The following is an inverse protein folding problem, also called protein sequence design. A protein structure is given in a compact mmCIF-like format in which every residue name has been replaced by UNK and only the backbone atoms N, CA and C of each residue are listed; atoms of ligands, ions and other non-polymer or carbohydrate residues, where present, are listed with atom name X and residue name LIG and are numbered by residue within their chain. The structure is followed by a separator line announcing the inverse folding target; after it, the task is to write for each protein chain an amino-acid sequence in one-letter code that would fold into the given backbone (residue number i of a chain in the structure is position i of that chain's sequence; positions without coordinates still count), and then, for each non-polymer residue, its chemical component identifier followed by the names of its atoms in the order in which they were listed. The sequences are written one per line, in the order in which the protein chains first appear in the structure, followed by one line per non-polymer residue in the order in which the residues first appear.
data_IF_859205667648
#
_entry.id   IF_859205667648
#
_cell.length_a   1.000
_cell.length_b   1.000
_cell.length_c   1.000
_cell.angle_alpha   90.00
_cell.angle_beta   90.00
_cell.angle_gamma   90.00
#
_symmetry.space_group_name_H-M   'P 1'
#
loop_
_entity.id
_entity.type
_entity.pdbx_description
1 polymer ?
#
# COMPACT_ATOMS: atom_id res chain seq x y z
N UNK A 1 13.38 -2.08 -13.81
CA UNK A 1 12.00 -1.31 -14.41
C UNK A 1 11.76 -0.21 -15.18
N UNK A 2 11.89 -0.03 -16.84
CA UNK A 2 11.40 1.31 -17.84
C UNK A 2 10.61 2.11 -16.54
N UNK A 3 11.53 3.39 -16.38
CA UNK A 3 10.79 4.39 -15.09
C UNK A 3 9.87 5.47 -16.83
N UNK A 4 9.53 4.76 -17.99
CA UNK A 4 8.86 5.61 -18.63
C UNK A 4 6.88 4.85 -18.65
N UNK A 5 7.13 3.96 -18.18
CA UNK A 5 5.85 3.21 -17.51
C UNK A 5 5.35 3.95 -16.26
N UNK A 6 5.79 4.17 -15.55
CA UNK A 6 5.84 5.00 -14.38
C UNK A 6 4.73 6.04 -14.73
N UNK A 7 5.54 6.80 -15.56
CA UNK A 7 4.71 8.12 -16.14
C UNK A 7 3.93 8.40 -16.91
N UNK A 8 3.86 7.04 -17.98
CA UNK A 8 2.93 6.82 -18.79
C UNK A 8 1.60 6.54 -17.86
N UNK A 9 1.49 6.09 -17.06
CA UNK A 9 0.42 5.26 -16.33
C UNK A 9 0.32 6.74 -15.18
N UNK A 10 1.09 7.29 -14.77
CA UNK A 10 1.02 8.42 -13.95
C UNK A 10 -0.06 9.78 -14.52
N UNK A 11 0.35 9.94 -16.14
CA UNK A 11 0.09 10.83 -16.80
C UNK A 11 -1.42 10.58 -17.31
N UNK A 12 -1.39 9.37 -17.71
CA UNK A 12 -2.95 8.79 -17.63
C UNK A 12 -4.15 9.04 -16.46
N UNK A 13 -3.43 8.23 -15.42
CA UNK A 13 -4.20 8.36 -14.27
C UNK A 13 -4.88 10.32 -13.63
N UNK A 14 -4.09 11.00 -14.03
CA UNK A 14 -4.45 12.31 -13.78
C UNK A 14 -5.27 12.87 -15.05
N UNK A 15 -4.74 12.78 -16.13
CA UNK A 15 -5.51 13.46 -17.15
C UNK A 15 -7.15 12.81 -17.32
N UNK A 16 -7.48 11.76 -16.38
CA UNK A 16 -8.77 11.06 -16.30
C UNK A 16 -9.42 11.42 -15.17
N UNK A 17 -8.52 12.16 -14.33
CA UNK A 17 -9.64 12.59 -12.91
C UNK A 17 -9.79 10.92 -12.30
N UNK A 18 -8.68 9.71 -11.96
CA UNK A 18 -8.89 8.79 -11.31
C UNK A 18 -7.99 8.92 -10.27
N UNK A 19 -6.59 9.07 -10.16
CA UNK A 19 -5.87 9.22 -9.36
C UNK A 19 -5.24 10.72 -9.77
N UNK A 20 -4.74 10.88 -8.36
CA UNK A 20 -3.53 12.35 -8.72
C UNK A 20 -2.42 12.15 -7.36
N UNK A 21 -1.10 12.22 -7.17
CA UNK A 21 -0.20 12.10 -6.02
C UNK A 21 0.03 13.17 -5.79
N UNK A 22 -0.13 14.53 -7.03
CA UNK A 22 0.40 16.29 -7.00
C UNK A 22 -0.39 16.74 -5.92
N UNK A 23 -0.01 17.37 -5.12
CA UNK A 23 -0.32 18.54 -4.21
C UNK A 23 -1.15 18.04 -3.00
N UNK A 24 -1.38 16.52 -2.28
CA UNK A 24 -1.24 16.01 -1.37
C UNK A 24 -0.46 15.30 -0.94
N UNK A 25 0.26 15.47 0.27
CA UNK A 25 0.80 14.65 1.20
C UNK A 25 0.52 13.13 1.57
N UNK A 26 0.89 12.87 1.50
CA UNK A 26 1.04 11.35 2.10
C UNK A 26 1.02 10.82 3.18
N UNK A 27 0.99 9.97 4.75
CA UNK A 27 1.11 9.97 5.39
C UNK A 27 2.84 9.36 5.46
N UNK A 28 3.10 8.78 4.41
CA UNK A 28 4.73 8.62 4.08
C UNK A 28 5.50 10.09 4.60
N UNK A 29 4.94 10.90 3.45
CA UNK A 29 5.57 12.49 3.25
C UNK A 29 5.33 13.15 4.76
N UNK A 30 4.34 12.83 5.26
CA UNK A 30 4.14 13.24 7.34
C UNK A 30 5.30 12.82 7.30
N UNK A 31 5.16 11.63 7.78
CA UNK A 31 6.54 10.94 8.42
C UNK A 31 7.66 11.47 7.92
N UNK A 32 8.22 11.40 7.31
CA UNK A 32 9.42 12.20 6.81
C UNK A 32 9.62 13.48 7.14
N UNK A 33 8.85 14.39 7.09
CA UNK A 33 8.80 15.73 8.04
C UNK A 33 8.11 15.55 9.69
N UNK A 34 8.67 14.50 10.17
CA UNK A 34 8.62 14.29 11.82
C UNK A 34 7.21 13.75 12.43
N UNK A 35 6.22 13.61 11.51
CA UNK A 35 5.06 13.30 12.02
C UNK A 35 5.31 11.90 12.74
N UNK A 36 5.05 11.25 13.80
CA UNK A 36 4.66 10.38 14.55
C UNK A 36 2.90 9.96 14.77
N UNK A 37 2.93 8.89 14.71
CA UNK A 37 1.41 8.41 14.48
C UNK A 37 1.31 7.74 16.04
N UNK A 38 -0.56 8.19 16.45
CA UNK A 38 -1.34 7.57 17.66
C UNK A 38 -1.75 6.43 17.71
N UNK A 39 -1.71 5.79 18.80
CA UNK A 39 -2.07 4.81 19.09
C UNK A 39 -3.73 4.36 18.14
N UNK A 40 -4.03 5.39 18.12
CA UNK A 40 -5.50 5.56 17.38
C UNK A 40 -5.36 5.02 16.03
N UNK A 41 -4.87 5.77 15.17
CA UNK A 41 -4.10 6.26 13.77
C UNK A 41 -2.81 4.70 13.52
N UNK A 42 -2.79 4.44 14.44
CA UNK A 42 -2.39 2.90 14.18
C UNK A 42 -2.59 1.73 14.13
N UNK A 43 -4.32 1.53 14.94
CA UNK A 43 -5.33 1.10 15.26
C UNK A 43 -6.35 1.00 13.70
N UNK A 44 -6.50 2.50 13.77
CA UNK A 44 -7.10 2.80 11.73
C UNK A 44 -6.21 1.98 11.13
N UNK A 45 -5.24 1.88 11.04
CA UNK A 45 -4.17 1.62 9.82
C UNK A 45 -4.26 -0.37 10.16
N UNK A 46 -4.28 -0.52 10.86
CA UNK A 46 -4.81 -2.30 10.98
C UNK A 46 -5.80 -2.61 10.68
N UNK A 47 -7.38 -1.74 10.68
CA UNK A 47 -8.65 -2.26 10.60
C UNK A 47 -8.40 -1.75 8.83
N UNK A 48 -8.18 -0.64 8.35
CA UNK A 48 -8.21 -0.50 7.13
C UNK A 48 -7.43 -1.57 6.34
N UNK A 49 -6.36 -2.13 6.74
CA UNK A 49 -5.37 -2.92 6.01
C UNK A 49 -6.30 -4.40 5.91
N UNK A 50 -7.13 -4.51 6.96
CA UNK A 50 -7.89 -5.58 7.13
C UNK A 50 -8.82 -5.85 6.19
N UNK A 51 -9.55 -4.42 5.88
CA UNK A 51 -10.63 -4.29 5.17
C UNK A 51 -10.02 -4.41 3.99
N UNK A 52 -9.03 -3.73 2.98
CA UNK A 52 -8.56 -3.74 2.29
C UNK A 52 -8.63 -5.56 1.80
N UNK A 53 -8.67 -6.21 2.27
CA UNK A 53 -9.13 -7.40 1.93
C UNK A 53 -9.88 -8.12 1.39
N UNK A 54 -10.07 -8.70 0.01
CA UNK A 54 -11.30 -9.07 -0.98
C UNK A 54 -12.26 -7.74 -0.77
N UNK A 55 -12.37 -7.10 -0.72
CA UNK A 55 -13.28 -5.75 -0.93
C UNK A 55 -12.97 -4.68 -2.20
N UNK A 56 -14.20 -3.98 -2.16
CA UNK A 56 -13.73 -3.08 -3.73
C UNK A 56 -13.48 -1.96 -2.74
N UNK A 57 -12.54 -1.10 -2.99
CA UNK A 57 -11.90 -0.41 -2.01
C UNK A 57 -12.85 0.72 -1.96
N UNK A 58 -13.15 1.28 -3.17
CA UNK A 58 -14.21 2.34 -3.06
C UNK A 58 -15.21 2.42 -2.64
N UNK A 59 -15.79 1.40 -2.36
CA UNK A 59 -17.02 1.17 -1.15
C UNK A 59 -16.39 1.75 0.46
N UNK A 60 -14.97 1.18 0.73
CA UNK A 60 -14.38 1.69 1.76
C UNK A 60 -14.35 3.31 1.80
N UNK A 61 -13.36 3.70 1.09
CA UNK A 61 -13.68 5.29 0.88
C UNK A 61 -14.34 6.24 0.64
N UNK A 62 -15.68 5.34 0.81
CA UNK A 62 -17.66 6.25 0.31
C UNK A 62 -17.71 6.08 1.91
N UNK A 63 -17.68 5.42 2.56
CA UNK A 63 -17.85 4.72 3.72
C UNK A 63 -16.80 5.11 5.70
N UNK A 64 -15.52 6.17 4.91
CA UNK A 64 -14.81 6.24 6.10
C UNK A 64 -15.19 6.58 7.73
N UNK A 65 -16.13 7.63 7.14
CA UNK A 65 -16.76 8.17 8.46
C UNK A 65 -17.68 7.21 9.28
N UNK A 66 -18.20 6.02 8.39
CA UNK A 66 -18.88 5.38 8.97
C UNK A 66 -18.76 4.43 9.27
N UNK A 67 -16.95 4.11 9.07
CA UNK A 67 -16.14 3.08 9.59
C UNK A 67 -15.74 3.77 10.74
N UNK A 68 -15.08 5.16 11.02
CA UNK A 68 -14.72 5.54 11.96
C UNK A 68 -15.19 5.14 13.19
N UNK A 69 -16.68 5.48 13.06
CA UNK A 69 -17.52 5.55 13.89
C UNK A 69 -18.47 4.45 14.16
N UNK A 70 -17.97 3.58 13.56
CA UNK A 70 -18.72 1.90 13.89
C UNK A 70 -17.83 1.16 15.04
N UNK A 71 -16.04 1.71 14.81
CA UNK A 71 -14.81 1.66 15.42
C UNK A 71 -14.51 2.37 16.87
N UNK A 72 -15.73 3.32 16.98
CA UNK A 72 -15.21 4.48 17.92
C UNK A 72 -14.31 5.17 18.01
N UNK A 73 -13.52 5.75 16.83
CA UNK A 73 -12.26 6.25 16.28
C UNK A 73 -11.27 5.88 16.95
N UNK A 74 -11.36 4.32 16.58
CA UNK A 74 -10.79 3.54 17.23
C UNK A 74 -9.59 3.60 18.46
N UNK A 75 -10.60 3.77 19.34
CA UNK A 75 -10.50 3.94 20.90
C UNK A 75 -10.53 2.60 21.75
N UNK A 76 -9.47 1.72 22.23
CA UNK A 76 -8.99 0.55 22.54
C UNK A 76 -10.28 -0.33 23.31
N UNK A 77 -10.63 0.96 24.18
CA UNK A 77 -11.42 0.24 25.45
C UNK A 77 -12.77 0.60 25.06
N UNK A 78 -13.00 1.26 24.06
CA UNK A 78 -14.68 1.24 23.53
C UNK A 78 -14.87 -0.36 22.69
N UNK A 79 -13.54 -0.01 21.71
CA UNK A 79 -13.64 -1.63 21.00
C UNK A 79 -13.85 -2.50 21.49
N UNK A 80 -13.45 -2.97 22.81
CA UNK A 80 -12.94 -4.05 23.54
C UNK A 80 -14.53 -4.40 24.22
N UNK A 81 -15.50 -3.21 24.21
CA UNK A 81 -17.24 -3.65 24.64
C UNK A 81 -17.73 -4.21 23.65
N UNK A 82 -17.33 -4.02 22.58
CA UNK A 82 -18.28 -5.14 21.63
C UNK A 82 -17.31 -6.45 20.96
N UNK A 83 -18.27 -7.52 20.76
CA UNK A 83 -17.60 -8.53 20.47
C UNK A 83 -17.19 -8.21 18.69
N UNK A 84 -17.05 -9.46 17.91
CA UNK A 84 -16.49 -9.50 16.86
C UNK A 84 -17.48 -9.79 16.31
N UNK A 85 -18.89 -10.04 16.39
CA UNK A 85 -19.85 -10.51 15.93
C UNK A 85 -20.44 -8.98 15.54
N UNK A 86 -20.73 -7.77 16.32
CA UNK A 86 -21.20 -6.15 16.36
C UNK A 86 -20.14 -5.60 15.06
N UNK A 87 -19.30 -5.81 14.82
CA UNK A 87 -18.35 -5.33 13.89
C UNK A 87 -18.76 -5.85 12.49
N UNK A 88 -18.62 -7.17 12.26
CA UNK A 88 -19.47 -8.35 10.97
C UNK A 88 -20.59 -7.40 10.61
N UNK A 89 -21.85 -7.12 11.58
CA UNK A 89 -22.80 -6.73 11.16
C UNK A 89 -22.58 -5.38 10.84
N UNK A 90 -21.93 -4.61 11.74
CA UNK A 90 -21.77 -2.95 11.42
C UNK A 90 -20.75 -2.74 9.61
N UNK A 91 -19.94 -4.00 9.44
CA UNK A 91 -19.68 -3.24 8.01
C UNK A 91 -20.34 -3.80 7.23
N UNK A 92 -20.79 -4.71 6.86
CA UNK A 92 -22.27 -5.64 6.61
C UNK A 92 -23.34 -4.61 6.45
N UNK A 93 -23.88 -3.68 7.28
CA UNK A 93 -24.73 -2.95 6.80
C UNK A 93 -24.07 -1.23 6.56
N UNK A 94 -23.06 -1.60 6.58
CA UNK A 94 -22.90 -0.23 5.78
C UNK A 94 -21.98 -0.28 4.17
N UNK A 95 -22.09 -1.55 3.66
CA UNK A 95 -21.67 -1.88 2.43
C UNK A 95 -20.52 -2.05 2.55
N UNK A 96 -19.26 -2.65 3.64
CA UNK A 96 -17.93 -2.25 3.52
C UNK A 96 -17.28 -4.11 3.94
N UNK A 97 -18.67 -5.37 3.93
CA UNK A 97 -18.39 -6.43 4.40
C UNK A 97 -17.90 -7.28 3.14
N UNK A 98 -17.13 -7.79 3.04
CA UNK A 98 -16.24 -8.85 2.36
C UNK A 98 -16.12 -10.46 2.79
N UNK A 99 -15.47 -11.27 1.77
CA UNK A 99 -15.78 -12.84 2.44
C UNK A 99 -15.07 -12.68 3.67
N UNK A 100 -13.76 -12.54 4.12
CA UNK A 100 -13.15 -12.32 4.76
C UNK A 100 -13.07 -11.72 6.48
N UNK A 101 -14.29 -10.77 6.38
CA UNK A 101 -14.68 -9.83 7.50
C UNK A 101 -15.31 -10.46 8.74
N UNK A 102 -15.51 -11.60 8.53
CA UNK A 102 -16.21 -12.61 9.74
C UNK A 102 -14.92 -12.88 10.65
N UNK A 103 -13.81 -13.83 9.65
CA UNK A 103 -12.53 -14.35 10.16
C UNK A 103 -12.00 -13.37 10.75
N UNK A 104 -12.11 -12.05 10.09
CA UNK A 104 -10.82 -10.76 10.41
C UNK A 104 -11.54 -10.13 11.68
N UNK A 105 -13.37 -9.82 11.87
CA UNK A 105 -13.16 -9.31 13.17
C UNK A 105 -13.58 -10.61 14.70
N UNK A 106 -13.75 -11.52 13.94
CA UNK A 106 -13.63 -12.93 14.79
C UNK A 106 -12.62 -12.88 16.14
N UNK A 107 -11.38 -12.60 15.47
CA UNK A 107 -9.79 -12.02 16.21
C UNK A 107 -9.25 -10.77 16.14
N UNK A 108 -10.15 -9.72 16.09
CA UNK A 108 -9.74 -8.66 16.32
C UNK A 108 -9.81 -7.89 18.02
N UNK A 109 -9.95 -8.94 18.75
CA UNK A 109 -9.79 -8.72 20.57
C UNK A 109 -8.04 -9.18 20.50
N UNK A 110 -7.92 -11.22 19.87
CA UNK A 110 -6.44 -11.25 19.76
C UNK A 110 -5.36 -10.44 19.15
N UNK A 111 -6.25 -9.81 17.99
CA UNK A 111 -5.14 -8.75 17.45
C UNK A 111 -4.68 -7.47 18.50
N UNK A 112 -6.06 -6.87 19.04
CA UNK A 112 -5.46 -5.88 20.31
C UNK A 112 -4.66 -6.29 21.16
N UNK A 113 -4.51 -7.87 21.56
CA UNK A 113 -3.81 -8.38 22.88
C UNK A 113 -2.69 -8.34 22.48
N UNK A 114 -2.49 -8.70 20.97
CA UNK A 114 -1.20 -8.52 20.24
C UNK A 114 -0.28 -7.25 20.17
N UNK A 115 -1.17 -5.98 19.75
CA UNK A 115 -0.81 -4.92 19.98
C UNK A 115 -0.77 -4.27 21.65
N UNK A 116 -1.29 -4.50 22.72
CA UNK A 116 -1.09 -4.11 23.63
C UNK A 116 0.15 -5.09 24.20
N UNK A 117 0.72 -6.18 23.52
CA UNK A 117 2.18 -6.97 23.89
C UNK A 117 3.29 -6.02 23.33
N UNK A 118 2.99 -5.77 22.19
CA UNK A 118 4.14 -4.82 21.64
C UNK A 118 4.39 -3.04 21.66
N UNK A 119 3.36 -2.96 22.45
CA UNK A 119 3.00 -1.83 23.72
C UNK A 119 3.94 -1.97 24.60
N UNK A 120 3.86 -2.99 25.68
CA UNK A 120 4.41 -3.10 26.62
C UNK A 120 5.98 -3.36 26.32
N UNK A 121 6.04 -3.93 25.27
CA UNK A 121 7.92 -4.31 25.11
C UNK A 121 9.10 -3.42 24.04
N UNK A 122 8.03 -2.32 23.31
CA UNK A 122 8.45 -1.09 22.27
C UNK A 122 8.10 0.10 23.17
N UNK A 123 7.66 0.44 24.04
CA UNK A 123 6.99 1.33 24.68
C UNK A 123 5.43 2.27 23.34
N UNK A 124 5.20 2.00 22.23
CA UNK A 124 4.41 2.10 21.18
C UNK A 124 4.62 1.80 20.38
N UNK A 125 3.32 1.66 19.63
CA UNK A 125 3.47 0.95 18.51
C UNK A 125 4.33 1.61 16.97
N UNK A 126 4.20 3.24 17.37
CA UNK A 126 5.07 4.09 16.67
C UNK A 126 6.56 3.37 16.81
N UNK A 127 6.93 3.69 18.14
CA UNK A 127 8.53 2.73 18.39
C UNK A 127 8.72 1.41 17.77
N UNK A 128 7.54 0.36 17.53
CA UNK A 128 7.85 -0.88 16.95
C UNK A 128 8.01 -0.80 15.48
N UNK A 129 7.04 -0.22 14.88
CA UNK A 129 7.40 0.15 13.38
C UNK A 129 8.72 1.12 13.03
N UNK A 130 9.15 1.93 13.68
CA UNK A 130 10.61 2.43 13.34
C UNK A 130 11.62 1.62 13.60
N UNK A 131 11.15 0.38 14.59
CA UNK A 131 12.61 -0.31 15.22
C UNK A 131 13.64 -1.43 14.57
N UNK A 132 12.87 -1.33 13.43
CA UNK A 132 13.79 -2.20 12.47
C UNK A 132 13.09 -2.01 10.89
N UNK A 133 14.37 -2.28 9.59
CA UNK A 133 13.80 -2.60 8.59
C UNK A 133 11.86 -2.73 8.35
N UNK A 134 11.12 -2.10 7.63
CA UNK A 134 10.43 -2.40 7.43
C UNK A 134 9.68 -4.25 6.80
N UNK A 135 11.11 -4.54 5.80
CA UNK A 135 10.58 -6.24 6.13
C UNK A 135 10.59 -6.75 6.62
N UNK A 136 11.51 -6.28 7.98
CA UNK A 136 11.07 -7.27 8.81
C UNK A 136 10.11 -7.09 10.14
N UNK A 137 9.62 -5.85 10.11
CA UNK A 137 8.74 -5.50 10.39
C UNK A 137 7.33 -6.25 10.18
N UNK A 138 7.07 -6.39 8.69
CA UNK A 138 6.21 -7.09 7.83
C UNK A 138 6.33 -8.46 8.32
N UNK A 139 7.91 -9.36 8.38
CA UNK A 139 8.09 -10.76 8.80
C UNK A 139 7.24 -10.82 10.57
N UNK A 140 7.85 -10.07 11.21
CA UNK A 140 7.21 -10.15 12.59
C UNK A 140 5.45 -9.97 13.06
N UNK A 141 4.65 -9.27 11.56
CA UNK A 141 3.30 -9.32 11.45
C UNK A 141 2.67 -10.44 10.91
N UNK A 142 3.74 -10.95 10.01
CA UNK A 142 2.82 -11.73 9.27
C UNK A 142 3.19 -13.06 9.18
N UNK A 143 4.26 -13.35 10.02
CA UNK A 143 4.69 -14.70 10.08
C UNK A 143 4.01 -15.72 11.22
N UNK A 144 4.06 -16.88 10.78
CA UNK A 144 3.39 -17.80 11.74
C UNK A 144 4.43 -17.75 13.01
N UNK A 145 5.44 -18.45 13.19
CA UNK A 145 6.62 -18.16 13.94
C UNK A 145 6.88 -17.05 15.07
N UNK A 146 6.15 -15.45 14.32
CA UNK A 146 6.37 -14.49 14.84
C UNK A 146 5.36 -14.74 16.60
N UNK A 147 6.04 -13.77 17.04
CA UNK A 147 5.41 -13.74 18.70
C UNK A 147 4.32 -12.72 18.99
N UNK A 148 4.57 -11.56 17.82
CA UNK A 148 4.07 -10.87 17.05
C UNK A 148 2.57 -10.60 15.62
N UNK A 149 2.60 -11.96 15.65
CA UNK A 149 1.95 -12.64 14.83
C UNK A 149 0.18 -11.74 14.86
N UNK A 150 -0.20 -10.72 14.52
CA UNK A 150 -1.44 -10.37 13.76
C UNK A 150 -2.50 -11.53 12.84
N UNK A 151 -3.37 -12.21 13.88
CA UNK A 151 -4.28 -12.91 13.07
C UNK A 151 -5.18 -12.05 11.84
N UNK A 152 -5.33 -12.78 10.67
CA UNK A 152 -5.83 -12.62 9.48
C UNK A 152 -4.72 -11.70 8.85
N UNK A 153 -3.77 -11.49 8.98
CA UNK A 153 -2.79 -10.48 8.46
C UNK A 153 -1.38 -11.03 7.09
N UNK A 154 -1.87 -11.30 6.32
CA UNK A 154 -0.67 -11.75 5.28
C UNK A 154 0.65 -10.35 5.60
N UNK A 155 1.59 -11.16 4.65
CA UNK A 155 2.50 -10.43 4.28
C UNK A 155 1.88 -9.00 3.48
N UNK A 156 1.13 -8.78 2.35
CA UNK A 156 0.37 -7.90 1.84
C UNK A 156 0.00 -6.99 2.45
N UNK A 157 -0.79 -7.50 3.53
CA UNK A 157 -2.01 -6.50 4.55
C UNK A 157 -0.92 -5.72 5.72
N UNK A 158 0.08 -6.40 5.84
CA UNK A 158 1.06 -5.95 7.03
C UNK A 158 1.81 -4.74 6.14
N UNK A 159 2.16 -4.89 4.79
CA UNK A 159 2.61 -3.89 4.13
C UNK A 159 1.49 -2.59 3.91
N UNK A 160 0.29 -3.02 3.77
CA UNK A 160 -0.78 -1.99 3.84
C UNK A 160 -1.19 -1.24 4.95
N UNK A 161 -0.56 -1.93 6.26
CA UNK A 161 -0.65 -1.28 7.21
C UNK A 161 0.62 -0.47 7.93
N UNK A 162 1.93 -0.95 7.31
CA UNK A 162 3.06 0.16 7.54
C UNK A 162 2.56 1.34 6.64
N UNK A 163 2.12 1.13 5.31
CA UNK A 163 1.77 2.61 4.74
C UNK A 163 0.98 3.23 5.01
N UNK A 164 -0.27 2.46 5.95
CA UNK A 164 -1.20 3.61 6.34
C UNK A 164 -0.58 4.15 7.83
N UNK A 165 0.00 3.81 8.21
CA UNK A 165 1.08 4.78 9.37
C UNK A 165 2.43 5.34 8.81
N UNK A 166 2.57 5.40 7.71
CA UNK A 166 3.59 6.46 7.14
C UNK A 166 4.85 5.66 6.96
N UNK A 167 5.05 3.90 6.75
CA UNK A 167 6.08 3.58 6.12
C UNK A 167 6.26 3.31 5.08
N UNK A 168 7.33 3.51 4.00
CA UNK A 168 7.39 3.28 2.81
C UNK A 168 7.64 2.28 2.50
N UNK A 169 6.65 1.74 1.45
CA UNK A 169 7.12 0.53 1.12
C UNK A 169 5.59 0.57 -0.13
N UNK A 170 5.79 -1.19 -1.08
CA UNK A 170 4.62 -1.43 -1.98
C UNK A 170 3.94 -2.30 -1.15
N UNK A 171 3.02 -2.94 -1.77
CA UNK A 171 1.67 -3.87 -1.31
C UNK A 171 1.94 -4.97 -2.13
N UNK A 172 2.45 -6.26 -2.14
CA UNK A 172 2.25 -7.30 -2.92
C UNK A 172 0.87 -7.74 -3.17
N UNK A 173 -0.50 -7.17 -3.67
CA UNK A 173 -1.49 -7.59 -3.59
C UNK A 173 -1.41 -8.12 -5.26
N UNK A 174 -2.67 -8.70 -5.48
CA UNK A 174 -3.10 -9.43 -6.78
C UNK A 174 -2.94 -8.23 -7.91
N UNK A 175 -3.14 -7.07 -7.91
CA UNK A 175 -3.05 -6.41 -8.64
C UNK A 175 -1.58 -6.05 -9.26
N UNK A 176 -0.83 -5.91 -8.60
CA UNK A 176 0.94 -5.62 -8.50
C UNK A 176 1.57 -6.84 -9.43
N UNK A 177 1.12 -8.03 -8.04
CA UNK A 177 1.71 -9.44 -9.13
C UNK A 177 1.11 -9.29 -10.65
N UNK A 178 -0.20 -9.35 -10.79
CA UNK A 178 -0.66 -9.66 -11.97
C UNK A 178 0.07 -8.54 -13.00
N UNK A 179 0.00 -7.15 -12.90
CA UNK A 179 0.65 -6.40 -13.66
C UNK A 179 2.00 -6.32 -14.05
N UNK A 180 2.71 -7.17 -12.81
CA UNK A 180 4.40 -7.73 -13.53
C UNK A 180 4.65 -8.79 -14.04
N UNK A 181 3.54 -9.31 -13.85
CA UNK A 181 3.77 -11.15 -13.88
C UNK A 181 4.27 -11.35 -16.04
N UNK A 182 4.64 -12.66 -15.94
CA UNK A 182 5.12 -12.31 -17.32
C UNK A 182 4.01 -12.28 -18.67
N UNK A 183 3.04 -12.59 -18.73
CA UNK A 183 1.87 -12.30 -19.41
C UNK A 183 1.16 -10.49 -19.64
N UNK A 184 1.99 -9.86 -18.99
CA UNK A 184 2.07 -8.57 -18.94
C UNK A 184 3.54 -7.62 -18.81
N UNK A 185 3.98 -6.77 -17.83
CA UNK A 185 5.36 -6.16 -18.31
C UNK A 185 6.43 -7.32 -18.02
N UNK A 186 6.06 -8.35 -18.00
CA UNK A 186 7.46 -9.36 -17.79
C UNK A 186 8.50 -9.22 -16.77
N UNK A 187 7.99 -8.35 -15.70
CA UNK A 187 9.37 -8.34 -15.04
C UNK A 187 9.57 -9.53 -13.90
N UNK A 188 8.62 -10.51 -13.84
CA UNK A 188 8.55 -11.79 -13.10
C UNK A 188 8.41 -12.84 -14.45
N UNK A 189 9.10 -14.09 -14.68
CA UNK A 189 8.62 -14.65 -15.34
C UNK A 189 7.37 -15.87 -15.21
N UNK A 190 6.66 -15.76 -14.46
CA UNK A 190 5.57 -16.71 -13.43
C UNK A 190 4.50 -15.24 -13.79
N UNK A 191 3.15 -16.11 -14.47
CA UNK A 191 1.93 -15.46 -14.65
C UNK A 191 1.19 -14.02 -13.44
N UNK A 192 1.99 -14.33 -11.76
CA UNK A 192 2.08 -13.70 -11.16
C UNK A 192 3.09 -13.45 -10.08
N UNK A 193 3.44 -12.05 -10.14
CA UNK A 193 5.18 -11.81 -9.83
C UNK A 193 5.21 -12.42 -8.09
N UNK A 194 5.80 -12.80 -7.72
CA UNK A 194 6.27 -13.01 -6.32
C UNK A 194 6.34 -11.50 -5.54
N UNK A 195 6.13 -11.67 -4.58
CA UNK A 195 6.38 -10.61 -3.03
C UNK A 195 7.88 -9.81 -3.25
N UNK A 196 8.65 -10.81 -3.08
CA UNK A 196 10.24 -9.45 -3.74
C UNK A 196 10.11 -9.19 -4.90
N UNK A 197 9.52 -9.86 -5.82
CA UNK A 197 9.78 -9.28 -7.64
C UNK A 197 8.93 -7.74 -7.19
N UNK A 198 7.78 -8.31 -6.77
CA UNK A 198 6.76 -6.50 -7.03
C UNK A 198 8.07 -5.77 -5.67
N UNK A 199 8.42 -5.81 -4.58
CA UNK A 199 8.91 -4.82 -3.98
C UNK A 199 9.98 -4.45 -4.72
N UNK A 200 10.80 -5.09 -5.37
CA UNK A 200 11.97 -5.43 -6.09
C UNK A 200 11.52 -3.97 -7.28
N UNK A 201 10.30 -4.68 -8.42
CA UNK A 201 10.52 -3.88 -9.00
C UNK A 201 10.31 -2.10 -8.89
N UNK A 202 9.22 -1.92 -7.66
CA UNK A 202 8.51 -0.74 -7.25
C UNK A 202 10.39 0.08 -6.45
N UNK A 203 10.91 -0.71 -6.03
CA UNK A 203 12.11 0.03 -5.31
C UNK A 203 13.34 0.54 -6.07
N UNK A 204 13.47 0.01 -7.56
CA UNK A 204 14.01 -0.13 -8.23
C UNK A 204 13.63 1.64 -9.87
N UNK A 205 11.93 1.84 -8.99
CA UNK A 205 11.32 2.97 -10.01
C UNK A 205 11.58 4.30 -8.94
N UNK A 206 11.71 3.27 -7.19
CA UNK A 206 12.08 4.79 -6.49
C UNK A 206 13.66 5.23 -6.65
N UNK A 207 14.28 4.54 -6.99
CA UNK A 207 15.68 4.72 -7.71
C UNK A 207 16.02 5.89 -8.53
N UNK A 208 15.31 5.47 -9.29
CA UNK A 208 15.37 6.45 -10.95
C UNK A 208 14.44 7.28 -10.85
N UNK A 209 13.48 7.62 -9.94
CA UNK A 209 11.92 8.41 -10.48
C UNK A 209 12.14 9.37 -9.29
N UNK A 210 12.68 9.15 -8.13
CA UNK A 210 12.41 9.86 -6.71
C UNK A 210 11.23 9.95 -6.18
N UNK A 211 9.94 9.76 -6.90
CA UNK A 211 8.83 9.44 -5.78
C UNK A 211 8.82 8.15 -4.81
N UNK A 212 8.03 8.20 -3.72
CA UNK A 212 7.99 7.55 -2.97
C UNK A 212 7.27 5.89 -3.35
N UNK A 213 7.50 5.06 -2.89
CA UNK A 213 7.21 3.18 -3.08
C UNK A 213 5.54 3.27 -3.03
N UNK A 214 5.22 4.20 -1.56
CA UNK A 214 3.67 4.04 -2.01
C UNK A 214 2.95 5.01 -2.98
N UNK A 215 3.59 5.97 -3.15
CA UNK A 215 2.76 6.53 -4.19
C UNK A 215 2.88 6.31 -5.83
N UNK A 216 4.20 4.92 -5.94
CA UNK A 216 4.35 4.50 -7.27
C UNK A 216 3.48 3.34 -7.00
N UNK A 217 3.46 2.55 -6.04
CA UNK A 217 2.50 1.47 -6.08
C UNK A 217 0.72 2.02 -6.12
N UNK A 218 0.56 3.60 -5.04
CA UNK A 218 -0.75 3.60 -5.50
C UNK A 218 -0.86 3.69 -7.17
N UNK A 219 -0.57 4.50 -7.59
CA UNK A 219 -0.92 4.51 -9.65
C UNK A 219 -1.04 3.60 -10.11
N UNK A 220 0.36 2.44 -9.76
CA UNK A 220 0.02 0.97 -10.36
C UNK A 220 -1.70 0.78 -10.36
N UNK A 221 -1.80 0.45 -8.74
CA UNK A 221 -2.76 -0.14 -7.92
C UNK A 221 -4.50 0.48 -8.85
N UNK A 222 -4.01 1.78 -8.49
CA UNK A 222 -5.30 2.75 -9.19
C UNK A 222 -5.49 2.07 -10.86
N UNK A 223 -4.58 2.23 -11.97
CA UNK A 223 -4.38 1.65 -13.24
C UNK A 223 -4.87 0.13 -12.95
N UNK A 224 -5.03 -0.51 -12.03
CA UNK A 224 -5.67 -1.97 -12.16
C UNK A 224 -7.35 -2.28 -11.78
N UNK A 225 -7.24 -1.37 -10.47
CA UNK A 225 -8.45 -1.48 -9.01
C UNK A 225 -9.52 -1.26 -9.90
N UNK A 226 -10.44 -2.45 -9.50
CA UNK A 226 -12.20 -1.80 -9.97
C UNK A 226 -12.31 -0.73 -8.85
N UNK A 227 -13.75 0.08 -9.76
CA UNK A 227 -13.61 1.24 -9.14
C UNK A 227 -12.74 2.34 -9.50
N UNK A 228 -11.83 2.43 -10.31
CA UNK A 228 -10.55 3.36 -10.75
C UNK A 228 -10.42 3.17 -12.02
N UNK A 229 -9.36 3.06 -12.46
CA UNK A 229 -8.95 2.64 -13.95
C UNK A 229 -9.29 1.54 -14.36
N UNK A 230 -8.72 0.74 -13.78
CA UNK A 230 -9.76 -1.20 -14.63
C UNK A 230 -9.14 -1.20 -16.16
N UNK A 231 -7.59 -0.82 -16.37
CA UNK A 231 -7.00 -0.81 -17.30
C UNK A 231 -6.81 -2.43 -17.49
N UNK A 232 -5.81 -2.68 -16.29
CA UNK A 232 -4.82 -3.78 -16.10
C UNK A 232 -5.67 -4.86 -15.08
N UNK A 233 -7.23 -5.25 -15.62
CA UNK A 233 -7.29 -5.87 -14.88
C UNK A 233 -7.18 -7.34 -15.07
N UNK A 234 -8.31 -8.43 -14.38
CA UNK A 234 -8.19 -9.96 -14.92
C UNK A 234 -8.67 -9.91 -16.34
N UNK A 235 -9.50 -9.59 -17.08
CA UNK A 235 -9.98 -9.04 -18.32
C UNK A 235 -9.25 -7.64 -18.39
N UNK A 236 -8.27 -7.47 -18.67
CA UNK A 236 -7.86 -5.95 -19.06
C UNK A 236 -8.22 -5.54 -20.25
N UNK A 237 -8.73 -4.24 -20.31
CA UNK A 237 -8.72 -3.16 -21.80
C UNK A 237 -7.49 -3.29 -22.38
N UNK A 238 -6.83 -3.77 -23.12
CA UNK A 238 -5.69 -3.84 -24.11
C UNK A 238 -5.62 -2.06 -25.44
N UNK A 239 -7.01 -2.11 -25.69
CA UNK A 239 -7.23 -1.21 -26.62
C UNK A 239 -6.99 0.36 -26.01
N UNK A 240 -7.54 0.64 -24.91
CA UNK A 240 -6.94 1.47 -23.74
C UNK A 240 -5.78 1.70 -23.47
N UNK A 241 -5.08 0.78 -22.97
CA UNK A 241 -3.51 0.60 -22.36
C UNK A 241 -2.26 1.48 -22.58
N UNK A 242 -2.16 2.52 -22.10
CA UNK A 242 -0.83 3.36 -22.40
C UNK A 242 0.25 2.90 -22.46
N UNK A 243 0.47 1.70 -21.68
CA UNK A 243 1.72 0.92 -21.53
C UNK A 243 1.76 -0.18 -21.79
N UNK A 244 0.73 -0.38 -23.53
CA UNK A 244 0.27 -1.82 -24.20
C UNK A 244 2.24 -2.17 -24.64
N UNK A 245 3.15 -1.17 -25.32
CA UNK A 245 3.87 -1.51 -26.24
C UNK A 245 4.96 -2.03 -25.23
N UNK A 246 4.86 -2.03 -24.09
CA UNK A 246 5.88 -2.45 -23.01
C UNK A 246 5.03 -3.93 -22.12
N UNK A 247 4.31 -4.24 -23.25
CA UNK A 247 3.54 -6.01 -22.15
C UNK A 247 3.48 -6.69 -23.31
N UNK A 248 3.47 -7.46 -22.94
CA UNK A 248 4.07 -8.94 -23.43
C UNK A 248 2.53 -9.84 -24.22
N UNK A 249 1.65 -9.43 -23.59
CA UNK A 249 -0.21 -9.76 -23.79
C UNK A 249 -0.29 -9.72 -25.28
N UNK A 250 0.15 -9.22 -26.38
CA UNK A 250 -0.35 -9.11 -27.81
C UNK A 250 1.27 -9.53 -28.34
N UNK A 251 2.46 -9.53 -27.65
CA UNK A 251 3.65 -9.59 -28.51
C UNK A 251 4.17 -11.69 -27.49
N UNK A 252 3.45 -12.60 -29.11
CA UNK A 252 3.74 -13.73 -28.91
C UNK A 252 5.16 -14.28 -28.29
N UNK A 253 5.53 -14.32 -27.34
CA UNK A 253 6.37 -15.06 -26.00
C UNK A 253 7.75 -14.58 -27.27
N UNK A 254 8.35 -13.22 -27.09
CA UNK A 254 9.64 -13.92 -27.41
C UNK A 254 10.28 -13.81 -25.90
N UNK A 255 10.71 -14.78 -25.72
CA UNK A 255 11.63 -15.32 -24.01
C UNK A 255 12.40 -15.04 -24.39
N UNK A 256 13.02 -13.55 -23.75
CA UNK A 256 13.95 -13.15 -23.63
C UNK A 256 14.82 -13.92 -22.43
N UNK A 257 15.50 -14.83 -23.28
CA UNK A 257 16.60 -15.65 -22.07
C UNK A 257 17.22 -14.49 -20.96
N UNK A 258 16.79 -13.86 -20.07
CA UNK A 258 17.29 -13.03 -18.76
C UNK A 258 18.54 -13.89 -18.35
N UNK A 259 19.65 -13.31 -18.65
CA UNK A 259 21.07 -13.38 -17.97
C UNK A 259 20.74 -13.42 -16.91
N UNK A 260 21.38 -14.53 -15.96
CA UNK A 260 21.26 -14.44 -14.57
C UNK A 260 20.95 -13.05 -13.73
N UNK A 261 19.69 -14.11 -12.96
CA UNK A 261 19.41 -13.60 -11.77
C UNK A 261 20.88 -12.78 -10.69
N UNK A 262 20.68 -11.30 -10.97
CA UNK A 262 22.13 -11.27 -9.97
C UNK A 262 21.04 -10.97 -8.49
N UNK A 263 22.10 -11.74 -7.42
CA UNK A 263 21.82 -11.68 -6.38
C UNK A 263 21.55 -10.78 -5.78
N UNK A 264 19.84 -11.10 -4.76
CA UNK A 264 19.44 -9.65 -4.09
C UNK A 264 20.81 -9.67 -3.17
N UNK A 265 20.89 -8.08 -3.34
CA UNK A 265 22.22 -7.51 -2.29
C UNK A 265 21.25 -7.13 -0.92
N UNK A 266 21.43 -7.79 0.35
CA UNK A 266 20.77 -6.96 1.17
C UNK A 266 21.16 -5.78 1.47
N UNK A 267 20.35 -4.69 0.89
CA UNK A 267 20.08 -3.76 0.92
C UNK A 267 19.61 -3.50 2.18
N UNK A 268 20.56 -3.11 3.67
CA UNK A 268 19.55 -2.36 4.90
C UNK A 268 19.35 -1.27 4.44
N UNK A 269 17.61 -0.83 4.62
CA UNK A 269 17.34 0.32 4.26
C UNK A 269 17.32 0.92 5.76
N UNK A 270 18.47 1.62 5.69
CA UNK A 270 18.75 2.98 6.74
C UNK A 270 18.09 3.64 6.57
N UNK A 271 17.20 3.94 7.62
CA UNK A 271 15.68 5.30 6.90
C UNK A 271 17.13 6.36 6.42
N UNK A 272 16.34 7.05 5.07
CA UNK A 272 17.22 7.62 4.47
C UNK A 272 16.09 8.99 5.65
N UNK A 273 17.22 9.85 6.15
CA UNK A 273 17.15 11.34 6.83
C UNK A 273 17.15 12.02 5.64
N UNK A 274 16.26 12.79 5.51
CA UNK A 274 15.83 13.33 4.13
C UNK A 274 16.58 14.07 3.61
N UNK A 275 16.81 13.44 2.18
CA UNK A 275 17.82 15.01 0.76
C UNK A 275 16.29 15.24 0.44
N UNK A 276 16.85 16.79 0.66
CA UNK A 276 15.46 17.93 0.45
C UNK A 276 15.32 17.61 -0.96
N UNK A 277 14.37 17.57 -1.23
CA UNK A 277 14.12 18.06 -2.85
C UNK A 277 14.63 19.12 -3.22
N UNK A 278 15.36 19.61 -3.86
CA UNK A 278 15.76 20.61 -4.16
C UNK A 278 14.72 21.52 -5.40
N UNK A 279 13.97 22.59 -4.76
CA UNK A 279 12.88 23.01 -5.32
C UNK A 279 13.49 23.77 -6.60
N UNK A 280 13.30 23.39 -8.04
CA UNK A 280 13.79 24.17 -9.07
C UNK A 280 13.01 25.20 -9.00
N UNK A 281 12.91 26.18 -8.30
CA UNK A 281 12.42 27.61 -8.73
C UNK A 281 12.59 28.25 -10.16
N UNK A 282 11.70 28.09 -10.82
CA UNK A 282 11.52 28.90 -11.81
C UNK A 282 11.36 30.26 -11.55
N UNK A 283 12.10 31.32 -11.24
CA UNK A 283 11.80 32.76 -11.19
C UNK A 283 10.63 33.05 -12.28
N UNK A 284 9.81 33.28 -11.32
CA UNK A 284 8.86 34.77 -12.60
C UNK A 284 8.58 35.70 -11.41
N UNK A 285 9.23 36.61 -11.00
CA UNK A 285 8.58 37.89 -10.36
C UNK A 285 7.07 38.50 -10.82
N UNK A 286 5.81 39.04 -10.06
CA UNK A 286 5.27 40.31 -10.30
C UNK A 286 4.25 40.30 -9.27
N UNK A 287 4.94 41.85 -8.25
CA UNK A 287 4.34 42.01 -7.18
C UNK A 287 2.76 42.39 -7.67
N UNK A 288 2.15 42.54 -6.43
CA UNK A 288 1.11 43.52 -6.57
C UNK A 288 0.05 43.48 -5.22
N UNK A 289 0.57 44.18 -4.13
CA UNK A 289 -0.45 44.38 -2.75
C UNK A 289 -1.91 44.62 -3.61
N UNK A 290 -2.82 44.12 -2.50
CA UNK A 290 -4.10 44.46 -2.05
C UNK A 290 -4.72 44.34 -0.63
N UNK A 291 -4.15 44.78 0.23
CA UNK A 291 -5.61 44.85 1.37
C UNK A 291 -6.36 43.44 2.19
#
# INVERSE_FOLDING_TARGET
MDKSIFFKVKDYLKANGIADIDGKKSKVQLRAEGKSFSMEEHLQGVIYSLLSAQTVWANVEKNFKSIDNLFDSYQIDKIKMHDGTYYVNGLYKIGCGSRSTNAQMKVLHENISTIEKIINEYGSMDNFVTSKPSREIVKMLSSRESKYKMKQMGPALAWEYLRNVGIDGAKPDVHMKRILGASRLGISNREEATDDEVLYAIESLYIETGFWMNEIDYLFWAYCATGKGEICTANPRCDKCVIRDYCNKDNKFQVKENKEATPIRDFAITPVISKQRKKTSSKNNELEEYR
#
